data_IF_532700581179
#
_entry.id   IF_532700581179
#
_cell.length_a   1.000
_cell.length_b   1.000
_cell.length_c   1.000
_cell.angle_alpha   90.00
_cell.angle_beta   90.00
_cell.angle_gamma   90.00
#
_symmetry.space_group_name_H-M   'P 1'
#
loop_
_entity.id
_entity.type
_entity.pdbx_description
1 polymer ?
#
# COMPACT_ATOMS: atom_id res chain seq x y z
N UNK A 1 -24.45 -6.28 -6.91
CA UNK A 1 -24.45 -4.49 -6.28
C UNK A 1 -23.17 -3.95 -7.82
N UNK A 2 -23.26 -2.84 -8.22
CA UNK A 2 -22.35 -2.73 -9.12
C UNK A 2 -20.48 -2.75 -8.75
N UNK A 3 -19.40 -2.93 -9.38
CA UNK A 3 -18.29 -3.33 -8.84
C UNK A 3 -17.74 -1.69 -9.53
N UNK A 4 -18.01 -0.50 -8.59
CA UNK A 4 -17.32 0.77 -8.73
C UNK A 4 -15.29 0.32 -9.33
N UNK A 5 -15.17 -0.56 -9.18
CA UNK A 5 -13.11 -0.63 -9.74
C UNK A 5 -13.36 -1.21 -11.20
N UNK A 6 -14.28 -1.61 -11.68
CA UNK A 6 -14.54 -2.08 -13.31
C UNK A 6 -14.26 -0.61 -14.37
N UNK A 7 -14.79 0.18 -13.72
CA UNK A 7 -14.88 1.19 -14.75
C UNK A 7 -14.09 2.72 -14.91
N UNK A 8 -12.76 2.25 -14.68
CA UNK A 8 -11.53 3.49 -14.89
C UNK A 8 -10.75 2.71 -15.96
N UNK A 9 -11.18 1.73 -16.83
CA UNK A 9 -10.69 1.59 -17.77
C UNK A 9 -11.52 2.50 -19.30
N UNK A 10 -13.04 2.36 -19.35
CA UNK A 10 -13.39 3.31 -20.17
C UNK A 10 -13.58 4.42 -20.67
N UNK A 11 -12.58 5.32 -19.50
CA UNK A 11 -12.43 7.24 -19.71
C UNK A 11 -11.21 6.97 -20.63
N UNK A 12 -10.40 6.18 -20.96
CA UNK A 12 -8.97 6.35 -22.03
C UNK A 12 -9.28 5.82 -23.46
N UNK A 13 -10.59 5.30 -23.66
CA UNK A 13 -10.73 4.52 -25.05
C UNK A 13 -12.10 5.00 -25.62
N UNK A 14 -12.23 6.19 -26.13
CA UNK A 14 -13.68 6.56 -26.73
C UNK A 14 -13.39 8.01 -27.02
N UNK A 15 -13.09 8.19 -28.56
CA UNK A 15 -13.32 8.56 -29.51
C UNK A 15 -12.72 8.78 -30.52
N UNK A 16 -12.43 8.06 -31.80
CA UNK A 16 -12.88 8.42 -33.13
C UNK A 16 -13.07 7.19 -33.85
N UNK A 17 -14.66 7.66 -34.25
CA UNK A 17 -15.24 6.11 -35.18
C UNK A 17 -14.62 6.85 -36.70
N UNK A 18 -14.36 5.63 -37.14
CA UNK A 18 -15.33 5.61 -39.03
C UNK A 18 -14.51 6.35 -40.06
N UNK A 19 -13.35 5.29 -40.61
CA UNK A 19 -13.62 5.46 -42.38
C UNK A 19 -12.78 4.15 -42.89
N UNK A 20 -13.03 3.42 -43.71
CA UNK A 20 -12.70 2.65 -44.79
C UNK A 20 -11.41 2.86 -45.39
N UNK A 21 -10.53 1.90 -45.14
CA UNK A 21 -9.25 2.71 -46.20
C UNK A 21 -8.41 1.30 -46.57
N UNK A 22 -7.53 1.21 -48.05
CA UNK A 22 -7.20 -0.11 -48.80
C UNK A 22 -5.88 -0.52 -47.58
N UNK A 23 -5.64 -1.74 -48.08
CA UNK A 23 -4.65 -2.66 -47.95
C UNK A 23 -2.78 -2.44 -47.83
N UNK A 24 -2.89 -1.00 -48.56
CA UNK A 24 -1.86 -0.70 -48.88
C UNK A 24 -1.44 0.44 -48.21
N UNK A 25 -2.30 1.41 -47.67
CA UNK A 25 -1.94 2.14 -46.27
C UNK A 25 -1.65 1.76 -44.83
N UNK A 26 -2.10 0.67 -44.57
CA UNK A 26 -1.78 -0.33 -43.60
C UNK A 26 -0.27 -0.41 -43.20
N UNK A 27 0.39 -0.81 -44.80
CA UNK A 27 1.68 -1.33 -44.51
C UNK A 27 2.57 -0.01 -44.42
N UNK A 28 2.14 1.37 -45.15
CA UNK A 28 2.93 2.58 -44.82
C UNK A 28 2.41 2.98 -43.65
N UNK A 29 1.38 2.65 -42.76
CA UNK A 29 1.51 2.92 -41.46
C UNK A 29 2.03 1.92 -40.35
N UNK A 30 2.89 0.47 -40.78
CA UNK A 30 3.33 -0.49 -40.13
C UNK A 30 4.76 0.01 -40.11
N UNK A 31 5.41 0.44 -41.17
CA UNK A 31 6.63 0.77 -41.91
C UNK A 31 6.73 2.55 -41.08
N UNK A 32 5.91 3.33 -40.53
CA UNK A 32 6.18 4.72 -40.03
C UNK A 32 6.02 4.20 -38.44
N UNK A 33 5.10 3.12 -37.86
CA UNK A 33 4.77 2.59 -36.83
C UNK A 33 6.49 2.06 -36.46
N UNK A 34 6.64 1.27 -37.21
CA UNK A 34 8.51 0.68 -37.07
C UNK A 34 9.40 1.84 -36.87
N UNK A 35 9.25 3.30 -37.45
CA UNK A 35 9.92 3.70 -37.95
C UNK A 35 10.08 4.88 -36.43
N UNK A 36 9.02 4.97 -36.11
CA UNK A 36 8.71 5.50 -34.71
C UNK A 36 9.20 4.53 -33.66
N UNK A 37 9.24 3.76 -33.73
CA UNK A 37 9.41 2.66 -32.34
C UNK A 37 10.94 2.79 -32.23
N UNK A 38 11.60 2.86 -33.65
CA UNK A 38 13.53 3.15 -33.52
C UNK A 38 14.00 4.45 -32.88
N UNK A 39 13.11 5.70 -32.92
CA UNK A 39 13.82 6.88 -33.07
C UNK A 39 12.63 6.57 -31.13
N UNK A 40 12.81 6.22 -30.61
CA UNK A 40 12.59 6.49 -28.77
C UNK A 40 12.88 5.74 -28.37
N UNK A 41 14.64 6.16 -28.35
CA UNK A 41 15.33 5.64 -26.89
C UNK A 41 15.33 6.66 -26.23
N UNK A 42 14.35 6.94 -25.54
CA UNK A 42 14.21 7.78 -24.61
C UNK A 42 15.50 8.14 -23.67
N UNK A 43 16.06 9.29 -24.06
CA UNK A 43 17.71 9.79 -23.28
C UNK A 43 17.36 9.70 -21.81
N UNK A 44 18.46 9.15 -21.18
CA UNK A 44 18.12 9.35 -19.38
C UNK A 44 17.87 10.80 -18.81
N UNK A 45 18.54 11.74 -19.81
CA UNK A 45 18.39 13.17 -19.16
C UNK A 45 16.86 13.09 -19.68
N UNK A 46 15.79 12.84 -20.42
CA UNK A 46 14.47 12.78 -20.70
C UNK A 46 13.42 12.02 -19.84
N UNK A 47 14.15 11.22 -19.30
CA UNK A 47 13.52 10.13 -18.25
C UNK A 47 13.58 11.47 -16.83
N UNK A 48 14.84 11.35 -16.62
CA UNK A 48 14.77 12.23 -15.99
C UNK A 48 14.40 13.64 -15.82
N UNK A 49 14.02 14.78 -17.02
CA UNK A 49 13.21 15.62 -17.17
C UNK A 49 11.98 15.29 -16.67
N UNK A 50 11.25 14.06 -17.12
CA UNK A 50 9.98 13.82 -16.29
C UNK A 50 9.79 13.30 -14.91
N UNK A 51 10.99 12.73 -14.67
CA UNK A 51 11.07 12.86 -13.15
C UNK A 51 11.23 14.14 -12.22
N UNK A 52 11.69 14.89 -12.80
CA UNK A 52 12.08 16.80 -12.52
C UNK A 52 10.73 17.51 -12.49
N UNK A 53 9.33 16.83 -13.12
CA UNK A 53 8.16 17.49 -13.78
C UNK A 53 7.63 16.95 -12.20
N UNK A 54 7.45 15.99 -12.04
CA UNK A 54 7.05 15.10 -10.63
C UNK A 54 7.61 15.39 -8.96
N UNK A 55 8.32 17.03 -9.47
CA UNK A 55 9.56 17.23 -8.12
C UNK A 55 7.99 17.88 -7.36
N UNK A 56 7.91 17.11 -6.35
CA UNK A 56 6.62 17.32 -4.96
C UNK A 56 7.44 18.69 -4.25
N UNK A 57 6.49 19.83 -4.40
CA UNK A 57 6.66 21.01 -4.12
C UNK A 57 6.65 20.89 -2.76
N UNK A 58 7.13 21.65 -1.71
CA UNK A 58 7.18 21.65 -0.32
C UNK A 58 5.70 22.35 0.35
N UNK A 59 5.28 21.68 1.46
CA UNK A 59 3.79 21.85 1.68
C UNK A 59 3.84 23.36 1.90
N UNK A 60 2.92 24.22 1.19
CA UNK A 60 2.08 25.19 1.26
C UNK A 60 1.54 25.56 2.76
N UNK A 61 1.90 25.65 3.64
CA UNK A 61 1.32 25.83 5.00
C UNK A 61 0.03 27.02 5.06
N UNK A 62 0.39 27.92 4.87
CA UNK A 62 -0.61 29.27 4.50
C UNK A 62 -2.38 29.14 3.68
N UNK A 63 -2.39 27.86 2.49
CA UNK A 63 -2.50 27.39 1.51
C UNK A 63 -4.17 26.79 2.30
N UNK A 64 -3.21 25.91 3.04
CA UNK A 64 -3.81 24.22 3.53
C UNK A 64 -4.42 25.06 5.08
N UNK A 65 -3.90 25.98 5.82
CA UNK A 65 -4.75 26.87 6.78
C UNK A 65 -5.87 27.62 6.42
N UNK A 66 -5.50 28.36 5.02
CA UNK A 66 -6.69 28.62 4.58
C UNK A 66 -7.90 28.06 4.29
N UNK A 67 -7.51 26.75 3.66
CA UNK A 67 -8.31 25.99 2.88
C UNK A 67 -9.28 25.39 4.14
N UNK A 68 -8.61 24.50 5.32
CA UNK A 68 -9.05 24.21 6.50
C UNK A 68 -9.67 24.70 7.63
N UNK A 69 -9.51 26.49 7.25
CA UNK A 69 -10.84 27.29 7.96
C UNK A 69 -11.60 27.10 7.01
N UNK A 70 -11.83 27.47 6.15
CA UNK A 70 -13.27 27.23 5.02
C UNK A 70 -13.83 26.24 5.06
N UNK A 71 -13.48 25.78 5.36
CA UNK A 71 -14.00 24.03 4.83
C UNK A 71 -15.60 23.83 5.96
N UNK A 72 -16.13 23.29 5.93
CA UNK A 72 -17.17 22.70 6.97
C UNK A 72 -17.08 21.37 7.38
N UNK A 73 -16.74 20.14 6.69
CA UNK A 73 -16.16 19.05 6.52
C UNK A 73 -14.99 19.00 6.36
N UNK A 74 -14.23 18.13 6.88
CA UNK A 74 -12.75 17.84 6.67
C UNK A 74 -12.48 15.97 7.20
N UNK A 75 -11.90 15.73 5.60
CA UNK A 75 -11.37 14.41 6.18
C UNK A 75 -9.01 13.98 5.99
N UNK A 76 -8.80 14.03 7.39
CA UNK A 76 -7.78 14.09 7.56
C UNK A 76 -7.07 12.36 7.38
N UNK A 77 -5.82 11.65 6.92
CA UNK A 77 -5.86 10.73 6.87
C UNK A 77 -4.26 10.79 6.34
N UNK A 78 -3.99 10.32 7.99
CA UNK A 78 -2.50 9.86 8.26
C UNK A 78 -1.67 8.49 8.11
N UNK A 79 -1.04 8.57 7.30
CA UNK A 79 0.19 7.22 7.59
C UNK A 79 0.54 7.47 8.75
N UNK A 80 0.68 6.18 9.44
CA UNK A 80 1.74 5.81 11.09
C UNK A 80 3.46 5.56 11.04
N UNK A 81 3.84 5.10 10.05
CA UNK A 81 5.08 4.68 9.66
C UNK A 81 5.84 5.59 9.19
N UNK A 82 7.05 6.20 9.34
CA UNK A 82 7.36 7.10 9.31
C UNK A 82 6.75 8.52 8.67
N UNK A 83 6.07 9.03 9.35
CA UNK A 83 4.87 10.14 8.77
C UNK A 83 4.64 10.53 10.93
N UNK A 84 3.79 9.82 11.22
CA UNK A 84 3.23 10.17 12.99
C UNK A 84 4.39 9.34 13.92
N UNK A 85 5.25 8.29 13.35
CA UNK A 85 6.23 7.81 13.89
C UNK A 85 7.33 7.78 13.09
N UNK A 86 8.62 8.15 13.66
CA UNK A 86 9.90 8.47 13.27
C UNK A 86 10.20 6.94 12.70
N UNK A 87 10.52 6.83 11.90
CA UNK A 87 11.27 5.63 11.08
C UNK A 87 12.65 5.80 12.00
N UNK A 88 12.97 4.54 12.80
CA UNK A 88 14.06 4.07 12.94
C UNK A 88 15.25 4.33 11.89
N UNK A 89 16.43 4.79 12.16
CA UNK A 89 17.63 4.99 11.11
C UNK A 89 18.16 3.67 10.75
N UNK A 90 18.58 3.37 9.16
CA UNK A 90 18.80 1.67 8.69
C UNK A 90 20.00 1.75 9.66
N UNK A 91 20.27 0.37 10.69
CA UNK A 91 21.61 0.31 11.06
C UNK A 91 21.65 -0.25 12.39
N UNK A 92 19.90 -0.64 12.99
CA UNK A 92 19.58 -1.59 14.36
C UNK A 92 19.34 -2.97 13.86
N UNK A 93 20.39 -3.65 13.54
CA UNK A 93 20.62 -4.79 13.05
C UNK A 93 19.93 -5.87 13.33
N UNK A 94 19.34 -5.65 14.66
CA UNK A 94 18.86 -6.86 15.95
C UNK A 94 17.69 -6.18 16.08
N UNK A 95 16.67 -6.76 14.48
CA UNK A 95 15.00 -6.84 14.71
C UNK A 95 14.59 -8.06 14.62
N UNK A 96 13.83 -8.68 15.60
CA UNK A 96 13.06 -9.97 15.50
C UNK A 96 11.76 -9.65 14.42
N UNK A 97 11.56 -8.00 14.30
CA UNK A 97 10.26 -8.35 13.69
C UNK A 97 10.21 -6.71 12.36
N UNK A 98 10.45 -6.85 11.55
CA UNK A 98 10.67 -5.52 9.95
C UNK A 98 10.07 -4.65 10.43
N UNK A 99 8.44 -4.38 11.01
CA UNK A 99 7.99 -3.74 11.04
C UNK A 99 8.11 -1.85 11.86
N UNK A 100 9.40 -2.30 12.12
CA UNK A 100 9.86 -1.49 12.01
C UNK A 100 9.32 -0.54 13.63
N UNK A 101 8.15 -0.72 14.26
CA UNK A 101 7.36 -0.01 15.18
C UNK A 101 6.59 -0.93 16.05
N UNK A 102 6.92 -2.01 15.94
CA UNK A 102 6.39 -2.80 17.31
C UNK A 102 6.14 -2.56 18.15
N UNK A 103 5.35 -1.99 18.99
CA UNK A 103 5.31 -1.03 20.28
C UNK A 103 5.69 0.32 20.55
N UNK A 104 6.46 0.70 19.18
CA UNK A 104 6.75 2.25 19.56
C UNK A 104 5.20 2.84 19.15
N UNK A 105 4.88 4.23 20.19
CA UNK A 105 3.80 4.97 20.33
C UNK A 105 4.28 6.09 19.63
N UNK A 106 3.94 7.13 19.01
CA UNK A 106 3.49 8.40 18.87
C UNK A 106 3.98 9.32 19.89
N UNK A 107 4.89 9.97 19.74
CA UNK A 107 5.92 10.78 20.50
C UNK A 107 3.89 11.89 21.31
N UNK A 108 4.24 12.66 22.32
CA UNK A 108 3.04 12.51 22.99
C UNK A 108 2.65 13.72 22.48
N UNK A 109 3.59 14.76 21.66
CA UNK A 109 2.76 16.06 20.84
C UNK A 109 2.17 15.73 19.94
N UNK A 110 2.32 14.61 19.62
CA UNK A 110 1.69 13.95 18.00
C UNK A 110 0.46 13.76 18.69
N UNK A 111 0.42 12.59 19.76
CA UNK A 111 -1.01 12.31 20.61
C UNK A 111 -1.97 13.33 20.96
N UNK A 112 -1.03 14.47 21.22
CA UNK A 112 -1.89 15.79 21.43
C UNK A 112 -2.65 16.32 20.45
N UNK A 113 -1.72 16.65 19.44
CA UNK A 113 -2.08 17.26 18.39
C UNK A 113 -3.24 16.49 17.68
N UNK A 114 -3.35 15.16 17.33
CA UNK A 114 -4.32 13.79 17.07
C UNK A 114 -5.89 14.32 17.80
N UNK A 115 -5.59 14.37 19.08
CA UNK A 115 -6.85 14.21 20.04
C UNK A 115 -7.59 15.73 19.83
N UNK A 116 -6.75 16.98 19.41
CA UNK A 116 -7.16 17.81 18.87
C UNK A 116 -8.06 18.38 17.62
N UNK A 117 -7.21 17.77 16.77
CA UNK A 117 -7.56 17.47 15.78
C UNK A 117 -9.21 16.60 15.19
N UNK A 118 -9.10 15.68 16.31
CA UNK A 118 -10.73 14.62 16.97
C UNK A 118 -11.57 15.29 17.08
N UNK A 119 -11.15 16.15 18.60
CA UNK A 119 -12.27 16.90 19.17
C UNK A 119 -13.00 18.15 18.69
N UNK A 120 -12.40 18.15 17.11
CA UNK A 120 -13.16 19.23 16.33
C UNK A 120 -14.25 18.40 15.17
N UNK A 121 -15.84 18.65 15.58
CA UNK A 121 -16.69 17.87 15.35
C UNK A 121 -16.52 17.40 13.51
N UNK A 122 -16.17 19.29 13.03
CA UNK A 122 -16.20 19.26 11.45
C UNK A 122 -14.78 17.76 11.20
N UNK A 123 -14.19 16.98 12.02
CA UNK A 123 -13.04 16.41 10.99
C UNK A 123 -13.46 15.55 11.73
N UNK A 124 -12.93 14.39 10.58
CA UNK A 124 -12.73 12.88 10.27
C UNK A 124 -11.48 12.26 10.18
N UNK A 125 -11.23 12.24 11.23
CA UNK A 125 -9.67 12.01 11.57
C UNK A 125 -9.11 10.21 11.08
N UNK A 126 -8.18 9.67 10.68
CA UNK A 126 -7.90 8.37 10.35
C UNK A 126 -6.39 8.43 10.47
N UNK A 127 -6.21 7.37 11.09
CA UNK A 127 -4.91 6.70 10.99
C UNK A 127 -4.86 5.35 10.30
N UNK A 128 -3.81 5.54 9.41
CA UNK A 128 -3.45 4.29 8.51
C UNK A 128 -2.12 3.37 8.62
N UNK A 129 -2.51 2.65 9.05
CA UNK A 129 -0.99 1.70 9.25
C UNK A 129 -0.55 0.27 8.66
N UNK A 130 0.16 -0.27 7.63
CA UNK A 130 0.89 -1.03 7.45
C UNK A 130 0.76 -2.29 8.52
N UNK A 131 0.69 -2.36 9.81
CA UNK A 131 0.66 -3.36 10.83
C UNK A 131 -0.86 -3.90 11.13
N UNK A 132 -0.43 -4.69 12.02
CA UNK A 132 -2.09 -5.52 12.91
C UNK A 132 -2.83 -4.36 13.21
N UNK A 133 -4.24 -4.67 12.99
CA UNK A 133 -4.93 -4.04 14.25
C UNK A 133 -4.76 -4.29 15.49
N UNK A 134 -3.98 -5.21 16.08
CA UNK A 134 -4.07 -5.27 17.40
C UNK A 134 -2.80 -4.26 17.83
N UNK A 135 -1.45 -3.72 17.34
CA UNK A 135 -0.49 -3.12 17.48
C UNK A 135 -1.33 -1.70 16.75
N UNK A 136 -1.98 -1.63 15.77
CA UNK A 136 -2.73 -0.19 16.06
C UNK A 136 -3.49 0.23 17.11
N UNK A 137 -3.96 -0.63 17.47
CA UNK A 137 -5.14 0.11 18.70
C UNK A 137 -4.37 0.01 19.74
N UNK A 138 -3.31 -0.73 20.07
CA UNK A 138 -2.28 -0.96 21.25
C UNK A 138 -1.31 0.85 21.08
N UNK A 139 -0.99 1.56 20.46
CA UNK A 139 -0.54 2.55 19.88
C UNK A 139 -1.55 4.04 20.23
N UNK A 140 -2.51 3.54 19.11
CA UNK A 140 -2.89 5.21 19.39
C UNK A 140 -4.76 4.71 19.53
N UNK A 141 -5.22 3.62 19.75
CA UNK A 141 -6.60 3.22 19.95
C UNK A 141 -7.59 3.87 21.02
N UNK A 142 -6.68 4.39 21.87
CA UNK A 142 -6.89 4.90 22.78
C UNK A 142 -7.50 6.48 23.02
N UNK A 143 -7.19 7.76 21.74
CA UNK A 143 -7.38 8.47 21.13
C UNK A 143 -8.93 8.75 20.96
N UNK A 144 -9.62 9.38 21.59
CA UNK A 144 -11.35 9.35 21.12
C UNK A 144 -11.89 10.21 20.12
N UNK A 145 -12.73 9.99 18.99
CA UNK A 145 -12.68 10.45 17.70
C UNK A 145 -12.02 10.13 15.97
N UNK A 146 -10.99 9.24 17.34
CA UNK A 146 -10.10 8.35 15.74
C UNK A 146 -10.68 7.76 15.22
N UNK A 147 -10.87 7.70 13.91
CA UNK A 147 -10.61 6.33 12.52
C UNK A 147 -9.42 5.54 12.53
N UNK A 148 -9.33 3.92 12.83
CA UNK A 148 -8.31 3.49 12.26
C UNK A 148 -8.18 2.62 11.09
N UNK A 149 -7.46 2.32 10.47
CA UNK A 149 -6.85 1.61 9.31
C UNK A 149 -5.45 0.86 9.54
N UNK A 150 -6.02 -0.71 9.74
CA UNK A 150 -4.96 -1.59 9.75
C UNK A 150 -4.71 -2.32 8.16
N UNK A 151 -3.04 -2.95 8.47
CA UNK A 151 -3.34 -3.44 7.03
C UNK A 151 -3.39 -2.97 5.80
N UNK A 152 -2.55 -2.23 5.45
CA UNK A 152 -2.43 -0.48 4.56
C UNK A 152 -4.32 -0.62 4.55
N UNK A 153 -5.09 -0.80 4.98
CA UNK A 153 -6.33 -0.10 4.46
C UNK A 153 -7.43 -1.04 4.06
N UNK A 154 -6.78 -2.93 4.52
CA UNK A 154 -7.69 -3.71 4.10
C UNK A 154 -8.54 -3.82 5.59
N UNK A 155 -8.30 -3.22 6.63
CA UNK A 155 -8.98 -3.41 7.73
C UNK A 155 -9.12 -1.91 8.37
N UNK A 156 -10.64 -1.78 8.40
CA UNK A 156 -10.56 -0.06 9.14
C UNK A 156 -11.88 -0.32 9.90
N UNK A 157 -12.24 1.00 10.94
CA UNK A 157 -12.75 0.86 12.14
C UNK A 157 -12.89 2.67 12.29
N UNK A 158 -14.90 2.71 11.94
CA UNK A 158 -14.82 4.06 12.08
C UNK A 158 -14.67 5.04 13.82
N UNK A 159 -14.23 6.50 13.60
CA UNK A 159 -14.27 6.98 14.76
C UNK A 159 -15.39 6.17 15.88
N UNK A 160 -14.82 6.02 17.21
CA UNK A 160 -15.72 6.04 18.08
C UNK A 160 -14.69 7.21 19.20
N UNK A 161 -16.51 8.00 19.47
CA UNK A 161 -16.14 9.23 20.71
C UNK A 161 -15.84 8.53 22.01
N UNK A 162 -16.65 7.89 22.44
CA UNK A 162 -16.93 7.20 23.73
C UNK A 162 -16.12 5.88 23.58
N UNK A 163 -14.68 5.63 23.95
CA UNK A 163 -14.27 4.50 23.49
C UNK A 163 -13.84 4.13 25.11
N UNK A 164 -15.20 3.77 25.83
CA UNK A 164 -14.93 3.51 27.34
C UNK A 164 -16.10 2.89 27.16
N UNK A 165 -17.37 3.04 26.69
CA UNK A 165 -18.38 2.96 26.66
C UNK A 165 -18.63 1.86 25.03
N UNK A 166 -18.16 2.03 24.24
CA UNK A 166 -18.01 1.89 23.00
C UNK A 166 -16.83 1.03 22.24
N UNK A 167 -17.00 -0.83 22.44
CA UNK A 167 -16.22 -1.30 21.69
C UNK A 167 -16.17 -1.14 19.83
N UNK A 168 -14.62 -0.81 19.58
CA UNK A 168 -14.05 -0.27 18.14
C UNK A 168 -14.65 -2.02 17.19
N UNK A 169 -15.75 -1.48 16.15
CA UNK A 169 -15.96 -2.51 15.55
C UNK A 169 -14.98 -2.05 14.10
N UNK A 170 -14.75 -3.66 13.92
CA UNK A 170 -13.49 -3.73 12.70
C UNK A 170 -14.25 -4.37 11.83
N UNK A 171 -14.41 -3.46 10.49
CA UNK A 171 -14.34 -3.66 8.73
C UNK A 171 -13.49 -4.06 8.16
N UNK A 172 -13.49 -5.31 7.33
CA UNK A 172 -12.66 -5.79 6.31
C UNK A 172 -13.06 -5.62 5.10
N UNK A 173 -12.58 -4.89 4.02
CA UNK A 173 -12.96 -5.53 2.97
C UNK A 173 -12.92 -6.59 1.99
N UNK A 174 -14.15 -7.15 1.76
CA UNK A 174 -14.36 -8.27 0.79
C UNK A 174 -13.86 -7.94 -0.21
N UNK A 175 -12.58 -8.99 -0.57
CA UNK A 175 -11.81 -8.69 -2.65
C UNK A 175 -12.80 -9.80 -3.11
N UNK A 176 -13.21 -11.17 -2.32
CA UNK A 176 -13.99 -12.08 -3.07
C UNK A 176 -12.89 -13.42 -3.11
N UNK A 177 -11.75 -13.66 -1.91
CA UNK A 177 -10.84 -14.11 -1.86
C UNK A 177 -10.87 -14.40 -0.91
N UNK A 178 -11.20 -16.33 -0.46
CA UNK A 178 -10.87 -16.80 1.28
C UNK A 178 -9.37 -16.86 1.07
N UNK A 179 -9.02 -16.16 2.06
CA UNK A 179 -7.99 -15.78 2.85
C UNK A 179 -7.40 -17.26 3.62
N UNK A 180 -8.40 -17.85 4.25
CA UNK A 180 -8.01 -18.59 4.54
C UNK A 180 -7.38 -19.89 4.27
N UNK A 181 -8.08 -20.51 2.88
CA UNK A 181 -7.64 -21.33 1.79
C UNK A 181 -6.25 -20.55 0.98
N UNK A 182 -6.42 -19.75 0.81
CA UNK A 182 -5.17 -19.36 0.34
C UNK A 182 -3.77 -19.59 1.27
N UNK A 183 -4.17 -19.88 2.59
CA UNK A 183 -3.08 -19.54 3.52
C UNK A 183 -3.07 -21.16 3.66
N UNK A 184 -3.77 -21.99 4.11
CA UNK A 184 -3.47 -23.77 3.66
C UNK A 184 -2.69 -24.31 2.77
N UNK A 185 -3.02 -23.73 1.15
CA UNK A 185 -1.91 -23.76 0.25
C UNK A 185 -0.46 -22.96 0.83
N UNK A 186 -0.56 -21.83 0.79
CA UNK A 186 0.67 -20.84 0.95
C UNK A 186 1.53 -21.59 1.61
N UNK A 187 1.49 -21.91 2.93
CA UNK A 187 1.56 -21.98 4.20
C UNK A 187 2.79 -22.87 4.36
N UNK A 188 2.59 -24.42 3.84
CA UNK A 188 3.59 -25.50 3.25
C UNK A 188 4.45 -25.14 2.43
N UNK A 189 4.85 -24.50 1.86
CA UNK A 189 5.46 -23.86 0.28
C UNK A 189 6.60 -22.60 1.31
N UNK A 190 5.71 -21.65 1.88
CA UNK A 190 6.36 -20.38 2.42
C UNK A 190 6.84 -21.14 3.74
N UNK A 191 6.67 -22.15 4.68
CA UNK A 191 7.50 -22.90 5.58
C UNK A 191 8.59 -23.34 5.24
N UNK A 192 8.91 -24.41 4.12
CA UNK A 192 9.61 -24.63 2.92
C UNK A 192 10.92 -23.32 3.15
N UNK A 193 10.58 -22.25 2.72
CA UNK A 193 11.15 -21.43 2.10
C UNK A 193 12.03 -20.57 3.51
N UNK A 194 11.18 -20.78 4.48
CA UNK A 194 11.89 -20.34 5.79
C UNK A 194 12.92 -21.08 6.72
N UNK A 195 12.55 -22.43 6.54
CA UNK A 195 13.38 -23.49 7.56
C UNK A 195 14.73 -23.38 6.17
N UNK A 196 14.71 -23.23 5.26
CA UNK A 196 16.33 -22.95 4.49
C UNK A 196 16.79 -21.86 4.37
N UNK A 197 16.61 -20.96 5.10
CA UNK A 197 16.67 -19.18 4.75
C UNK A 197 16.93 -18.14 6.21
N UNK A 198 17.91 -18.48 6.67
CA UNK A 198 18.14 -18.22 8.16
C UNK A 198 17.96 -16.53 8.02
N UNK A 199 17.30 -15.98 8.90
CA UNK A 199 16.77 -14.90 9.27
C UNK A 199 15.48 -14.08 8.74
N UNK A 200 14.91 -15.23 7.27
CA UNK A 200 13.72 -15.12 6.92
C UNK A 200 12.40 -15.53 7.46
N UNK A 201 11.33 -15.06 7.61
CA UNK A 201 9.66 -15.23 8.25
C UNK A 201 8.73 -15.12 7.09
N UNK A 202 7.67 -15.48 7.98
CA UNK A 202 5.72 -15.57 7.16
C UNK A 202 5.47 -14.29 8.02
N UNK A 203 4.81 -13.36 7.08
CA UNK A 203 4.04 -12.01 7.32
C UNK A 203 2.95 -13.05 7.25
N UNK A 204 1.77 -13.29 7.94
CA UNK A 204 0.39 -13.36 7.76
C UNK A 204 0.05 -11.93 8.16
N UNK A 205 -1.40 -11.50 7.29
CA UNK A 205 -2.26 -10.54 7.66
C UNK A 205 -3.80 -11.01 7.30
N UNK A 206 -4.45 -10.02 7.45
CA UNK A 206 -5.84 -10.14 7.14
C UNK A 206 -6.09 -10.48 5.24
N UNK A 207 -5.39 -9.92 4.76
CA UNK A 207 -5.86 -10.18 3.41
C UNK A 207 -4.31 -10.21 2.26
N UNK A 208 -3.63 -10.29 2.96
CA UNK A 208 -2.16 -10.74 2.73
C UNK A 208 -1.41 -12.03 2.95
N UNK A 209 -0.35 -12.81 2.48
CA UNK A 209 0.41 -13.44 2.81
C UNK A 209 1.53 -12.66 2.33
N UNK A 210 3.22 -13.17 3.28
CA UNK A 210 4.21 -12.52 2.60
C UNK A 210 5.24 -13.29 3.36
N UNK A 211 6.68 -13.25 2.54
CA UNK A 211 7.61 -13.80 2.99
C UNK A 211 8.38 -12.57 3.08
N UNK A 212 9.43 -12.64 4.57
CA UNK A 212 10.28 -11.68 4.17
C UNK A 212 11.99 -11.84 4.77
N UNK A 213 12.95 -11.71 3.75
CA UNK A 213 13.98 -11.72 3.57
C UNK A 213 15.25 -10.82 4.04
N UNK A 214 14.54 -9.80 4.69
CA UNK A 214 14.82 -8.60 4.23
C UNK A 214 16.02 -8.46 5.90
N UNK A 215 16.26 -9.76 6.52
CA UNK A 215 17.07 -9.96 7.50
C UNK A 215 18.08 -11.04 7.24
N UNK A 216 17.86 -11.91 5.98
CA UNK A 216 18.76 -12.57 5.35
C UNK A 216 20.11 -11.80 4.99
N UNK A 217 21.05 -12.62 4.49
CA UNK A 217 22.09 -12.39 3.41
C UNK A 217 21.52 -11.80 2.49
N UNK A 218 21.74 -10.97 2.14
CA UNK A 218 20.87 -9.95 0.59
C UNK A 218 21.35 -11.16 -0.78
N UNK A 219 22.28 -11.72 -0.66
CA UNK A 219 22.23 -12.54 -2.69
C UNK A 219 21.46 -13.98 -1.68
N UNK A 220 21.34 -14.64 -0.84
CA UNK A 220 20.76 -15.75 -0.41
C UNK A 220 19.23 -15.38 -0.31
N UNK A 221 18.66 -14.66 0.17
CA UNK A 221 17.40 -14.20 0.47
C UNK A 221 16.84 -13.92 -0.97
N UNK A 222 17.91 -12.88 -1.70
CA UNK A 222 17.03 -12.59 -3.26
C UNK A 222 17.23 -13.92 -3.97
N UNK A 223 18.18 -14.97 -4.07
CA UNK A 223 17.75 -15.90 -4.67
C UNK A 223 16.49 -17.31 -4.43
N UNK A 224 17.36 -17.19 -3.02
CA UNK A 224 15.62 -17.82 -2.41
C UNK A 224 14.06 -17.77 -2.67
N UNK A 225 13.97 -16.24 -2.70
CA UNK A 225 12.93 -15.20 -3.38
C UNK A 225 12.43 -15.58 -4.70
N UNK A 226 13.63 -15.71 -5.47
CA UNK A 226 13.24 -16.14 -6.52
C UNK A 226 12.73 -17.77 -7.34
N UNK A 227 13.44 -18.33 -6.32
CA UNK A 227 12.37 -19.76 -6.37
C UNK A 227 11.27 -20.20 -6.00
N UNK A 228 10.81 -19.21 -4.93
CA UNK A 228 9.76 -19.19 -4.20
C UNK A 228 8.78 -18.58 -5.20
N UNK A 229 8.63 -17.17 -6.00
CA UNK A 229 7.59 -16.90 -6.61
C UNK A 229 7.01 -17.57 -7.59
N UNK A 230 7.73 -18.59 -8.44
CA UNK A 230 7.40 -19.46 -9.50
C UNK A 230 6.47 -20.65 -8.81
N UNK A 231 7.02 -21.16 -7.59
CA UNK A 231 6.33 -22.00 -6.89
C UNK A 231 4.74 -21.66 -6.26
N UNK A 232 4.91 -20.98 -5.65
CA UNK A 232 3.70 -20.28 -5.16
C UNK A 232 2.85 -19.78 -6.26
N UNK A 233 3.65 -19.43 -7.55
CA UNK A 233 2.30 -19.16 -8.58
C UNK A 233 1.47 -20.54 -8.93
N UNK A 234 2.27 -21.40 -9.11
CA UNK A 234 1.86 -22.77 -9.65
C UNK A 234 0.93 -23.07 -8.29
N UNK A 235 0.91 -23.64 -7.06
CA UNK A 235 0.07 -23.57 -6.39
C UNK A 235 -1.20 -23.23 -6.10
N UNK A 236 -1.42 -21.55 -6.01
CA UNK A 236 -2.03 -20.92 -5.86
C UNK A 236 -2.57 -20.40 -7.19
N UNK A 237 -2.63 -20.93 -8.24
CA UNK A 237 -3.16 -20.43 -9.62
C UNK A 237 -4.71 -20.78 -9.57
N UNK A 238 -5.20 -21.60 -8.77
CA UNK A 238 -6.63 -21.92 -8.32
C UNK A 238 -7.21 -20.76 -7.56
N UNK A 239 -6.73 -19.39 -6.77
CA UNK A 239 -7.19 -18.35 -6.38
C UNK A 239 -6.48 -17.26 -7.39
N UNK A 240 -7.80 -16.11 -7.03
CA UNK A 240 -7.60 -15.02 -7.88
C UNK A 240 -6.51 -13.83 -6.93
N UNK A 241 -4.95 -14.17 -6.82
CA UNK A 241 -4.45 -13.69 -6.11
C UNK A 241 -3.55 -13.01 -6.75
N UNK A 242 -2.97 -11.94 -6.59
CA UNK A 242 -1.63 -11.11 -7.47
C UNK A 242 -0.35 -11.17 -6.60
N UNK A 243 0.92 -11.45 -7.18
CA UNK A 243 1.74 -11.75 -6.59
C UNK A 243 2.57 -10.48 -6.11
N UNK A 244 3.46 -9.87 -5.74
CA UNK A 244 4.47 -8.24 -5.56
C UNK A 244 5.32 -8.82 -4.83
N UNK A 245 6.47 -8.60 -5.31
CA UNK A 245 7.90 -8.74 -5.10
C UNK A 245 8.20 -7.45 -5.12
N UNK A 246 8.57 -7.02 -3.34
CA UNK A 246 9.05 -6.23 -2.90
C UNK A 246 10.81 -6.49 -3.07
N UNK A 247 11.58 -5.42 -3.33
CA UNK A 247 13.23 -5.56 -3.49
C UNK A 247 13.58 -5.39 -1.67
N UNK A 248 14.36 -6.40 -0.88
CA UNK A 248 14.48 -6.34 0.29
C UNK A 248 15.42 -4.94 0.35
#
# INVERSE_FOLDING_TARGET
>A
TKNVLRDLSDATLGSYADAGGTGEDDEIIQKKRAAEKMEAVDSPEATLAREGELALSKLDVDKITTAYLSCKSRVIICDFNGTLVVKEPPGKYLKREILGTAGNKPPEAVIKALTTLCADPKNTVFVVSGDSQKNLEDAVGNIPGLGLAASNGACFASPVADIQNEKRTWKSFDLGVDWNAVREVALPVLSKYTARTNGSFVKLTHSSIGWSYYSCDPEWGSLQASYLVPELEYELRAFDVRFVTLKG
#
